data_IF_179451353219
#
_entry.id   IF_179451353219
#
_cell.length_a   1.000
_cell.length_b   1.000
_cell.length_c   1.000
_cell.angle_alpha   90.00
_cell.angle_beta   90.00
_cell.angle_gamma   90.00
#
_symmetry.space_group_name_H-M   'P 1'
#
loop_
_entity.id
_entity.type
_entity.pdbx_description
1 polymer ?
#
# COMPACT_ATOMS: atom_id res chain seq x y z
N UNK A 1 36.48 -34.87 73.30
CA UNK A 1 35.53 -35.72 73.87
C UNK A 1 34.40 -35.07 73.85
N UNK A 2 33.72 -35.67 73.14
CA UNK A 2 32.68 -35.12 72.70
C UNK A 2 32.12 -36.38 71.60
N UNK A 3 32.03 -37.66 72.44
CA UNK A 3 31.16 -38.72 71.87
C UNK A 3 29.41 -38.49 72.77
N UNK A 4 28.05 -38.36 71.80
CA UNK A 4 26.76 -39.03 72.00
C UNK A 4 26.01 -38.08 72.59
N UNK A 5 26.23 -37.20 71.69
CA UNK A 5 24.68 -36.02 71.37
C UNK A 5 23.59 -36.79 70.49
N UNK A 6 22.85 -38.03 71.28
CA UNK A 6 22.29 -38.71 70.17
C UNK A 6 20.87 -37.93 69.31
N UNK A 7 20.83 -38.14 67.92
CA UNK A 7 19.74 -37.47 67.18
C UNK A 7 18.24 -36.87 67.61
N UNK A 8 18.22 -37.68 68.74
CA UNK A 8 16.75 -37.04 69.52
C UNK A 8 17.34 -35.85 70.37
N UNK A 9 18.54 -35.28 70.66
CA UNK A 9 18.98 -34.51 71.55
C UNK A 9 18.78 -33.24 70.68
N UNK A 10 19.32 -33.20 69.37
CA UNK A 10 19.28 -32.44 68.27
C UNK A 10 17.97 -31.69 68.21
N UNK A 11 17.31 -33.17 67.86
CA UNK A 11 15.79 -32.91 67.70
C UNK A 11 15.05 -32.32 68.55
N UNK A 12 15.29 -32.52 69.86
CA UNK A 12 14.38 -32.16 70.77
C UNK A 12 14.91 -30.21 70.68
N UNK A 13 16.19 -29.68 70.83
CA UNK A 13 16.36 -28.16 70.75
C UNK A 13 15.93 -27.88 69.35
N UNK A 14 15.68 -28.06 68.26
CA UNK A 14 15.16 -27.48 67.06
C UNK A 14 13.89 -27.36 67.05
N UNK A 15 12.98 -28.26 67.82
CA UNK A 15 11.69 -28.31 67.81
C UNK A 15 11.04 -27.08 68.58
N UNK A 16 10.89 -26.32 69.10
CA UNK A 16 10.85 -25.04 69.49
C UNK A 16 11.01 -24.19 68.12
N UNK A 17 11.79 -24.04 67.78
CA UNK A 17 12.43 -22.95 66.63
C UNK A 17 11.19 -23.35 65.33
N UNK A 18 11.28 -24.76 65.06
CA UNK A 18 10.43 -25.03 64.01
C UNK A 18 9.08 -24.49 64.32
N UNK A 19 8.01 -24.92 65.61
CA UNK A 19 7.33 -23.98 65.95
C UNK A 19 6.60 -23.12 66.00
N UNK A 20 8.00 -21.72 66.32
CA UNK A 20 7.70 -20.72 66.48
C UNK A 20 7.71 -20.26 64.64
N UNK A 21 8.49 -20.90 63.77
CA UNK A 21 8.60 -20.75 62.90
C UNK A 21 7.22 -20.90 62.06
N UNK A 22 6.32 -22.13 62.31
CA UNK A 22 5.06 -22.47 61.59
C UNK A 22 4.11 -21.49 62.43
N UNK A 23 4.04 -21.19 63.76
CA UNK A 23 3.48 -20.15 64.15
C UNK A 23 3.63 -18.89 63.23
N UNK A 24 4.64 -17.81 63.26
CA UNK A 24 4.64 -17.03 62.31
C UNK A 24 4.70 -16.93 60.97
N UNK A 25 4.45 -18.14 60.37
CA UNK A 25 4.36 -18.16 59.19
C UNK A 25 2.45 -18.32 59.06
N UNK A 26 1.84 -19.46 59.50
CA UNK A 26 0.31 -18.78 60.27
C UNK A 26 -0.16 -17.61 60.17
N UNK A 27 0.17 -16.93 61.67
CA UNK A 27 -0.17 -15.79 61.87
C UNK A 27 0.23 -14.81 60.99
N UNK A 28 1.54 -14.68 59.88
CA UNK A 28 1.35 -14.06 58.69
C UNK A 28 0.23 -14.32 57.55
N UNK A 29 0.37 -15.59 57.49
CA UNK A 29 -0.66 -16.04 56.22
C UNK A 29 -1.82 -15.50 56.53
N UNK A 30 -2.45 -15.61 57.66
CA UNK A 30 -3.63 -14.90 58.15
C UNK A 30 -3.91 -13.57 57.93
N UNK A 31 -3.03 -12.92 58.53
CA UNK A 31 -2.77 -11.20 58.18
C UNK A 31 -2.74 -10.65 56.95
N UNK A 32 -2.51 -11.68 56.01
CA UNK A 32 -2.17 -11.44 54.44
C UNK A 32 -3.30 -11.06 53.65
N UNK A 33 -4.58 -12.91 54.08
CA UNK A 33 -5.58 -13.35 53.24
C UNK A 33 -6.76 -11.95 53.91
N UNK A 34 -6.59 -11.53 54.97
CA UNK A 34 -7.88 -10.31 55.62
C UNK A 34 -7.47 -9.10 55.03
N UNK A 35 -6.15 -8.50 55.15
CA UNK A 35 -6.11 -7.02 54.91
C UNK A 35 -5.43 -6.99 53.33
N UNK A 36 -5.23 -7.70 52.47
CA UNK A 36 -4.77 -7.67 50.89
C UNK A 36 -5.70 -7.13 50.40
N UNK A 37 -7.16 -7.60 50.07
CA UNK A 37 -7.92 -6.98 49.78
C UNK A 37 -8.37 -5.46 49.69
N UNK A 38 -8.67 -4.70 50.79
CA UNK A 38 -8.42 -3.44 51.66
C UNK A 38 -6.64 -2.58 50.91
N UNK A 39 -6.28 -3.29 50.95
CA UNK A 39 -4.57 -2.17 50.24
C UNK A 39 -4.27 -2.24 48.89
N UNK A 40 -5.67 -3.26 48.25
CA UNK A 40 -5.71 -3.12 46.58
C UNK A 40 -7.02 -2.44 46.71
N UNK A 41 -7.94 -2.42 47.37
CA UNK A 41 -8.95 -0.96 47.24
C UNK A 41 -8.38 -0.27 47.27
N UNK A 42 -7.18 0.36 48.44
CA UNK A 42 -6.93 1.41 48.49
C UNK A 42 -5.65 2.70 47.55
N UNK A 43 -5.34 1.29 47.08
CA UNK A 43 -3.91 1.68 45.91
C UNK A 43 -4.91 2.05 44.90
N UNK A 44 -5.96 1.49 44.59
CA UNK A 44 -7.22 1.56 43.41
C UNK A 44 -7.82 2.28 43.13
N UNK A 45 -8.70 3.07 44.87
CA UNK A 45 -9.04 4.34 44.90
C UNK A 45 -7.82 5.67 44.69
N UNK A 46 -7.07 5.85 45.17
CA UNK A 46 -5.70 6.67 44.97
C UNK A 46 -5.06 6.43 43.91
N UNK A 47 -4.82 5.89 42.77
CA UNK A 47 -5.02 5.88 41.80
C UNK A 47 -5.82 6.41 40.79
N UNK A 48 -6.71 5.74 41.08
CA UNK A 48 -8.79 6.55 40.13
C UNK A 48 -8.78 8.47 40.53
N UNK A 49 -8.50 8.45 41.80
CA UNK A 49 -8.95 9.63 42.23
C UNK A 49 -7.50 10.58 41.65
N UNK A 50 -6.70 10.12 41.05
CA UNK A 50 -5.43 11.20 40.47
C UNK A 50 -5.63 11.35 39.28
N UNK A 51 -6.40 10.36 38.44
CA UNK A 51 -6.68 10.52 37.23
C UNK A 51 -7.62 11.59 37.12
N UNK A 52 -8.78 10.98 37.89
CA UNK A 52 -9.97 12.04 37.68
C UNK A 52 -9.61 13.32 37.80
N UNK A 53 -8.78 13.69 38.68
CA UNK A 53 -8.28 15.41 38.98
C UNK A 53 -7.72 15.82 37.94
N UNK A 54 -6.97 14.76 37.36
CA UNK A 54 -6.33 14.98 35.95
C UNK A 54 -7.00 15.36 34.93
N UNK A 55 -7.58 14.47 34.39
CA UNK A 55 -8.39 15.01 33.56
C UNK A 55 -9.98 15.97 33.74
N UNK A 56 -9.81 16.43 34.54
CA UNK A 56 -10.86 17.52 35.35
C UNK A 56 -9.70 18.90 34.91
N UNK A 57 -8.67 18.71 34.95
CA UNK A 57 -7.57 19.98 34.91
C UNK A 57 -7.55 19.79 33.53
N UNK A 58 -6.97 19.07 32.69
CA UNK A 58 -7.26 19.22 31.38
C UNK A 58 -8.56 19.40 30.43
N UNK A 59 -9.61 19.03 31.23
CA UNK A 59 -10.77 19.83 30.53
C UNK A 59 -11.01 21.28 30.63
N UNK A 60 -10.79 21.19 32.16
CA UNK A 60 -10.72 23.04 32.31
C UNK A 60 -9.77 24.15 31.50
N UNK A 61 -8.79 23.57 31.23
CA UNK A 61 -7.29 23.67 30.17
C UNK A 61 -7.91 24.41 28.47
N UNK A 62 -8.67 23.47 28.40
CA UNK A 62 -9.03 23.74 26.45
C UNK A 62 -10.44 24.60 26.27
N UNK A 63 -10.96 25.41 26.83
CA UNK A 63 -11.50 26.59 26.88
C UNK A 63 -10.96 27.78 26.62
N UNK A 64 -9.59 27.48 27.32
CA UNK A 64 -9.07 29.23 27.15
C UNK A 64 -8.01 29.38 26.12
N UNK A 65 -8.09 28.23 25.10
CA UNK A 65 -7.27 28.18 24.07
C UNK A 65 -7.63 28.50 22.55
N UNK A 66 -8.86 29.28 22.97
CA UNK A 66 -9.58 29.43 21.73
C UNK A 66 -9.97 31.16 20.95
N UNK A 67 -9.79 32.17 22.40
CA UNK A 67 -9.80 33.23 22.45
C UNK A 67 -8.58 33.84 21.38
N UNK A 68 -8.79 34.19 20.33
CA UNK A 68 -7.65 35.61 19.09
C UNK A 68 -6.61 34.02 18.19
N UNK A 69 -7.03 33.19 17.53
CA UNK A 69 -6.95 33.02 16.37
C UNK A 69 -7.48 33.79 15.92
N UNK A 70 -7.47 34.83 14.92
CA UNK A 70 -7.97 36.06 13.63
C UNK A 70 -7.53 34.59 12.51
N UNK A 71 -8.46 34.60 12.50
CA UNK A 71 -9.07 33.63 11.47
C UNK A 71 -9.01 34.18 9.85
N UNK A 72 -7.82 34.59 9.74
CA UNK A 72 -8.13 35.09 8.29
C UNK A 72 -8.93 34.49 7.54
N UNK A 73 -9.93 34.81 6.57
CA UNK A 73 -10.70 34.25 5.58
C UNK A 73 -9.66 33.23 4.74
N UNK A 74 -10.29 31.78 4.83
CA UNK A 74 -9.22 30.89 3.98
C UNK A 74 -9.31 31.51 2.58
N UNK A 75 -8.27 31.74 2.09
CA UNK A 75 -7.55 31.88 1.00
C UNK A 75 -8.57 31.25 -0.56
N UNK A 76 -9.95 32.17 -0.43
CA UNK A 76 -10.43 31.78 -1.76
C UNK A 76 -9.60 31.32 -3.05
N UNK A 77 -9.06 29.78 -3.21
CA UNK A 77 -8.51 29.73 -4.46
C UNK A 77 -9.77 29.25 -5.23
N UNK A 78 -10.01 29.77 -6.79
CA UNK A 78 -11.03 28.94 -7.24
C UNK A 78 -10.68 27.14 -6.85
N UNK A 79 -12.33 26.97 -6.94
CA UNK A 79 -12.17 25.64 -7.16
C UNK A 79 -11.26 24.69 -8.03
N UNK A 80 -11.15 25.31 -9.46
CA UNK A 80 -10.06 24.92 -10.06
C UNK A 80 -8.34 24.17 -9.98
N UNK A 81 -8.48 24.82 -8.24
CA UNK A 81 -6.78 25.38 -7.88
C UNK A 81 -6.74 24.13 -7.26
N UNK A 82 -7.99 23.66 -6.69
CA UNK A 82 -7.81 22.26 -5.62
C UNK A 82 -8.46 20.76 -6.52
N UNK A 83 -8.82 20.51 -7.68
CA UNK A 83 -8.85 19.32 -8.38
C UNK A 83 -7.87 18.82 -7.73
N UNK A 84 -7.13 17.13 -6.87
CA UNK A 84 -6.75 16.55 -6.57
C UNK A 84 -5.98 15.78 -8.47
N UNK A 85 -5.20 16.63 -9.02
CA UNK A 85 -5.45 16.32 -10.24
C UNK A 85 -5.75 15.36 -10.73
N UNK A 86 -6.16 14.73 -11.89
CA UNK A 86 -6.92 13.48 -11.87
C UNK A 86 -6.08 11.79 -11.83
N UNK A 87 -4.99 12.53 -12.20
CA UNK A 87 -3.51 11.35 -12.73
C UNK A 87 -3.41 11.00 -11.38
N UNK A 88 -3.28 11.46 -10.27
CA UNK A 88 -2.97 11.36 -8.25
C UNK A 88 -4.38 10.16 -7.94
N UNK A 89 -5.11 10.39 -8.60
CA UNK A 89 -6.75 9.20 -8.05
C UNK A 89 -6.57 7.73 -8.97
N UNK A 90 -5.97 8.01 -10.20
CA UNK A 90 -5.74 7.15 -11.13
C UNK A 90 -4.47 6.24 -10.33
N UNK A 91 -3.54 6.85 -10.19
CA UNK A 91 -2.43 6.34 -9.91
C UNK A 91 -2.59 5.64 -8.76
N UNK A 92 -3.48 6.09 -7.45
CA UNK A 92 -4.01 5.74 -5.68
C UNK A 92 -4.96 4.43 -6.26
N UNK A 93 -5.80 4.47 -7.51
CA UNK A 93 -6.89 3.33 -7.63
C UNK A 93 -5.99 2.02 -8.16
N UNK A 94 -5.14 2.37 -9.05
CA UNK A 94 -3.84 1.55 -9.31
C UNK A 94 -3.20 0.67 -8.43
N UNK A 95 -2.70 1.02 -7.28
CA UNK A 95 -1.87 0.55 -6.24
C UNK A 95 -2.85 -0.50 -5.65
N UNK A 96 -4.16 0.38 -5.45
CA UNK A 96 -5.41 -0.45 -4.54
C UNK A 96 -5.23 -1.72 -5.54
N UNK A 97 -5.96 -1.76 -7.09
CA UNK A 97 -5.92 -2.68 -7.66
C UNK A 97 -4.89 -4.20 -8.07
N UNK A 98 -3.53 -3.07 -7.98
CA UNK A 98 -2.32 -4.38 -7.63
C UNK A 98 -2.42 -5.11 -6.89
N UNK A 99 -2.66 -4.57 -5.43
CA UNK A 99 -2.79 -4.48 -4.11
C UNK A 99 -3.66 -6.11 -4.17
N UNK A 100 -5.36 -6.15 -5.18
CA UNK A 100 -6.22 -6.84 -4.80
C UNK A 100 -5.75 -8.16 -5.62
N UNK A 101 -5.04 -7.61 -7.13
CA UNK A 101 -4.46 -8.95 -7.74
C UNK A 101 -3.00 -9.87 -6.83
N UNK A 102 -2.70 -9.33 -5.83
CA UNK A 102 -1.72 -10.05 -5.01
C UNK A 102 -2.75 -10.96 -3.75
N UNK A 103 -3.39 -9.91 -3.01
CA UNK A 103 -4.48 -10.57 -2.38
C UNK A 103 -4.81 -12.13 -2.93
N UNK A 104 -5.78 -11.96 -4.27
CA UNK A 104 -6.43 -12.69 -4.91
C UNK A 104 -5.63 -13.79 -5.59
N UNK A 105 -4.25 -13.74 -5.95
CA UNK A 105 -2.87 -14.82 -6.48
C UNK A 105 -2.75 -15.46 -5.15
N UNK A 106 -2.78 -15.14 -3.76
CA UNK A 106 -2.62 -15.86 -2.40
C UNK A 106 -3.22 -16.83 -2.55
N UNK A 107 -4.42 -17.07 -3.03
CA UNK A 107 -5.56 -17.24 -2.80
C UNK A 107 -5.84 -18.66 -4.17
N UNK A 108 -5.05 -18.63 -5.28
CA UNK A 108 -5.60 -19.57 -5.80
C UNK A 108 -4.71 -20.80 -5.97
N UNK A 109 -5.08 -22.05 -5.62
CA UNK A 109 -4.88 -22.84 -5.48
C UNK A 109 -3.95 -23.71 -6.61
N UNK A 110 -4.07 -23.49 -7.70
CA UNK A 110 -3.17 -23.50 -9.06
C UNK A 110 -1.53 -22.49 -9.23
N UNK A 111 -0.87 -23.34 -8.69
CA UNK A 111 0.56 -22.34 -8.83
C UNK A 111 1.06 -21.98 -9.58
N UNK A 112 0.95 -22.43 -10.65
CA UNK A 112 1.21 -21.82 -12.14
C UNK A 112 0.61 -20.41 -12.84
N UNK A 113 -0.83 -20.55 -12.28
CA UNK A 113 -2.07 -19.80 -12.65
C UNK A 113 -1.57 -18.36 -11.55
N UNK A 114 -1.08 -18.32 -10.40
CA UNK A 114 -0.68 -17.71 -9.08
C UNK A 114 0.28 -17.42 -9.95
N UNK A 115 0.94 -17.86 -9.59
CA UNK A 115 2.84 -17.16 -10.21
C UNK A 115 2.42 -16.16 -11.81
N UNK A 116 0.87 -16.49 -12.50
CA UNK A 116 1.09 -15.50 -13.60
C UNK A 116 0.55 -14.07 -13.35
N UNK A 117 -0.07 -14.20 -12.13
CA UNK A 117 -1.04 -12.75 -11.43
C UNK A 117 -0.24 -12.55 -10.55
N UNK A 118 0.83 -12.91 -10.23
CA UNK A 118 1.75 -12.18 -9.13
C UNK A 118 3.25 -11.48 -10.18
N UNK A 119 3.12 -11.77 -11.09
CA UNK A 119 3.91 -12.04 -12.24
C UNK A 119 3.43 -10.48 -12.68
N UNK A 120 2.17 -10.11 -13.26
CA UNK A 120 1.40 -9.33 -13.50
C UNK A 120 1.32 -8.39 -12.49
N UNK A 121 1.04 -8.20 -11.72
CA UNK A 121 0.84 -7.73 -10.27
C UNK A 121 2.68 -6.54 -10.30
N UNK A 122 3.39 -7.46 -10.52
CA UNK A 122 4.77 -7.25 -10.32
C UNK A 122 5.38 -6.18 -11.16
N UNK A 123 5.14 -6.52 -12.38
CA UNK A 123 5.18 -5.38 -13.74
C UNK A 123 4.32 -4.24 -13.47
N UNK A 124 3.04 -3.94 -13.10
CA UNK A 124 2.08 -3.24 -12.88
C UNK A 124 2.85 -2.05 -11.91
N UNK A 125 3.36 -2.99 -10.68
CA UNK A 125 4.27 -1.67 -9.84
C UNK A 125 4.98 -1.40 -9.68
N UNK A 126 6.40 -1.93 -11.32
CA UNK A 126 7.51 -1.77 -11.66
C UNK A 126 6.55 -0.15 -12.29
N UNK A 127 6.02 -0.47 -13.22
CA UNK A 127 4.91 0.97 -13.97
C UNK A 127 4.25 1.81 -13.45
N UNK A 128 3.75 1.68 -12.09
CA UNK A 128 3.49 2.44 -11.16
C UNK A 128 4.99 3.52 -10.58
N UNK A 129 5.92 2.44 -10.04
CA UNK A 129 6.45 3.24 -9.63
C UNK A 129 7.26 4.24 -10.50
N UNK A 130 7.48 4.09 -12.01
CA UNK A 130 8.11 4.90 -12.84
C UNK A 130 7.12 6.24 -13.16
N UNK A 131 5.85 5.97 -12.63
CA UNK A 131 4.85 7.02 -13.47
C UNK A 131 4.26 7.84 -12.15
N UNK A 132 4.97 7.35 -11.04
CA UNK A 132 5.05 8.36 -9.62
C UNK A 132 6.08 9.20 -9.53
N UNK A 133 7.32 8.66 -10.46
CA UNK A 133 8.83 9.41 -10.63
C UNK A 133 8.03 10.74 -11.68
N UNK A 134 7.84 10.38 -12.89
CA UNK A 134 7.34 10.90 -13.77
C UNK A 134 6.38 10.77 -14.11
N UNK A 135 5.24 11.85 -14.02
CA UNK A 135 3.76 11.78 -14.10
C UNK A 135 3.33 12.03 -15.32
N UNK A 136 4.11 13.13 -15.89
CA UNK A 136 3.90 13.30 -17.31
C UNK A 136 3.89 12.21 -18.37
N UNK A 137 4.46 11.27 -17.90
CA UNK A 137 3.83 9.94 -18.96
C UNK A 137 2.95 8.96 -18.48
N UNK A 138 2.27 9.73 -17.91
CA UNK A 138 0.86 9.12 -17.41
C UNK A 138 -0.22 8.68 -18.71
N UNK A 139 -0.31 9.54 -19.43
CA UNK A 139 -0.68 9.54 -20.27
C UNK A 139 -1.15 8.34 -21.25
N UNK A 140 0.35 7.67 -21.42
CA UNK A 140 0.82 6.66 -22.22
C UNK A 140 0.09 5.29 -21.48
N UNK A 141 -0.10 5.38 -20.57
CA UNK A 141 -0.39 4.30 -19.45
C UNK A 141 -1.97 4.15 -19.12
N UNK A 142 -2.34 5.43 -19.42
CA UNK A 142 -3.69 5.71 -18.44
C UNK A 142 -4.41 4.95 -19.16
N UNK A 143 -4.66 3.87 -19.86
CA UNK A 143 -6.04 2.88 -20.81
C UNK A 143 -5.91 1.71 -20.37
N UNK A 144 -4.48 1.57 -19.60
CA UNK A 144 -3.96 0.13 -18.73
C UNK A 144 -4.55 0.29 -17.30
N UNK A 145 -4.30 1.68 -16.56
CA UNK A 145 -4.73 1.44 -15.18
C UNK A 145 -6.37 1.64 -15.03
N UNK A 146 -6.61 2.43 -15.88
CA UNK A 146 -8.18 2.99 -15.47
C UNK A 146 -9.14 1.51 -16.42
N UNK A 147 -8.47 0.72 -17.06
CA UNK A 147 -9.44 -0.07 -17.92
C UNK A 147 -8.57 -1.59 -17.44
N UNK A 148 -7.86 -1.83 -17.95
CA UNK A 148 -6.99 -3.22 -17.85
C UNK A 148 -6.73 -3.81 -16.59
N UNK A 149 -6.33 -3.11 -15.86
CA UNK A 149 -5.69 -3.62 -14.45
C UNK A 149 -6.97 -3.57 -13.33
N UNK A 150 -7.95 -2.63 -13.25
CA UNK A 150 -9.14 -3.19 -12.70
C UNK A 150 -9.82 -4.77 -12.82
N UNK A 151 -10.06 -4.39 -14.00
CA UNK A 151 -10.33 -6.36 -14.80
C UNK A 151 -9.51 -7.17 -14.47
N UNK A 152 -8.20 -7.02 -14.41
CA UNK A 152 -7.10 -7.85 -14.02
C UNK A 152 -7.25 -8.23 -12.84
N UNK A 153 -7.87 -7.60 -11.84
CA UNK A 153 -7.69 -7.58 -10.75
C UNK A 153 -9.33 -8.74 -10.33
N UNK A 154 -10.43 -7.99 -11.23
CA UNK A 154 -11.86 -8.83 -11.32
C UNK A 154 -11.17 -10.68 -11.60
N UNK A 155 -10.79 -10.81 -12.65
CA UNK A 155 -10.44 -12.11 -13.21
C UNK A 155 -9.16 -12.87 -12.27
N UNK A 156 -8.59 -12.22 -11.48
CA UNK A 156 -7.69 -12.79 -10.33
C UNK A 156 -8.58 -13.16 -9.23
N UNK A 157 -9.78 -12.46 -8.97
CA UNK A 157 -10.67 -12.67 -7.67
C UNK A 157 -11.48 -13.67 -8.31
N UNK A 158 -12.36 -13.41 -8.93
CA UNK A 158 -13.06 -14.77 -10.07
C UNK A 158 -12.71 -16.08 -10.08
N UNK A 159 -11.48 -15.93 -10.22
CA UNK A 159 -10.41 -17.04 -11.23
C UNK A 159 -11.54 -18.41 -10.15
N UNK A 160 -11.42 -18.77 -8.96
CA UNK A 160 -11.68 -19.99 -8.04
C UNK A 160 -13.23 -20.10 -8.32
N UNK A 161 -14.20 -19.36 -8.78
CA UNK A 161 -15.49 -19.21 -9.32
C UNK A 161 -15.38 -20.60 -10.37
N UNK A 162 -14.57 -20.51 -10.90
CA UNK A 162 -14.49 -21.71 -12.49
C UNK A 162 -14.08 -22.91 -12.45
N UNK A 163 -13.52 -23.40 -11.19
CA UNK A 163 -12.77 -24.69 -10.52
C UNK A 163 -13.96 -25.65 -10.13
N UNK A 164 -15.47 -25.17 -10.16
CA UNK A 164 -16.39 -26.72 -10.04
C UNK A 164 -16.84 -27.24 -11.49
N UNK A 165 -16.70 -28.70 -11.16
CA UNK A 165 -16.88 -29.84 -12.29
C UNK A 165 -17.85 -29.35 -12.87
N UNK A 166 -17.94 -28.62 -14.16
CA UNK A 166 -18.91 -28.44 -15.05
C UNK A 166 -17.63 -28.11 -16.47
N UNK A 167 -18.01 -29.14 -17.44
CA UNK A 167 -17.97 -28.78 -18.88
C UNK A 167 -17.10 -27.29 -19.63
N UNK A 168 -18.31 -26.87 -18.90
CA UNK A 168 -18.23 -24.90 -19.05
C UNK A 168 -17.23 -24.00 -18.29
N UNK A 169 -16.42 -25.08 -17.16
CA UNK A 169 -16.11 -24.35 -16.42
C UNK A 169 -14.60 -24.54 -17.08
N UNK A 170 -13.97 -25.73 -17.41
CA UNK A 170 -12.61 -25.08 -18.08
C UNK A 170 -13.02 -24.83 -19.09
N UNK A 171 -13.92 -24.57 -19.81
CA UNK A 171 -13.86 -23.52 -21.41
C UNK A 171 -13.72 -22.03 -21.37
N UNK A 172 -14.48 -21.43 -19.93
CA UNK A 172 -14.28 -20.59 -19.26
C UNK A 172 -12.96 -20.03 -18.83
N UNK A 173 -12.22 -20.90 -18.03
CA UNK A 173 -10.77 -21.10 -17.46
C UNK A 173 -9.53 -21.54 -18.52
N UNK A 174 -9.67 -21.64 -19.88
CA UNK A 174 -9.09 -21.43 -20.84
C UNK A 174 -9.18 -20.22 -21.71
N UNK A 175 -10.40 -19.51 -21.98
CA UNK A 175 -10.13 -18.06 -22.03
C UNK A 175 -9.78 -17.33 -20.93
N UNK A 176 -10.22 -17.71 -19.79
CA UNK A 176 -9.40 -16.33 -19.14
C UNK A 176 -7.88 -16.30 -19.36
N UNK A 177 -7.13 -17.54 -19.04
CA UNK A 177 -5.59 -18.34 -19.62
C UNK A 177 -5.12 -17.01 -20.72
N UNK A 178 -6.15 -17.29 -21.39
CA UNK A 178 -6.33 -16.54 -22.64
C UNK A 178 -6.00 -14.79 -22.79
N UNK A 179 -6.98 -14.70 -21.78
CA UNK A 179 -6.97 -12.73 -21.55
C UNK A 179 -6.13 -12.47 -20.87
N UNK A 180 -5.58 -13.36 -19.70
CA UNK A 180 -4.12 -12.96 -18.80
C UNK A 180 -3.28 -13.18 -19.61
N UNK A 181 -2.61 -13.82 -20.51
CA UNK A 181 -1.74 -13.94 -21.84
C UNK A 181 -1.80 -12.33 -22.34
N UNK A 182 -2.57 -12.07 -23.13
CA UNK A 182 -2.72 -11.00 -23.42
C UNK A 182 -2.87 -10.00 -22.96
N UNK A 183 -3.48 -9.62 -21.90
CA UNK A 183 -3.08 -8.81 -20.74
C UNK A 183 -1.53 -8.36 -20.46
N UNK A 184 -0.68 -9.38 -20.38
CA UNK A 184 0.93 -9.78 -19.80
C UNK A 184 1.42 -9.29 -21.11
N UNK A 185 0.94 -9.28 -22.28
CA UNK A 185 1.83 -8.82 -23.63
C UNK A 185 1.19 -7.55 -24.00
N UNK A 186 0.34 -6.88 -23.48
CA UNK A 186 -0.12 -5.72 -23.55
C UNK A 186 0.83 -4.61 -22.69
N UNK A 187 0.87 -5.46 -21.50
CA UNK A 187 1.84 -4.65 -20.67
C UNK A 187 3.50 -4.40 -20.61
N UNK A 188 3.72 -5.23 -21.06
CA UNK A 188 5.40 -5.63 -21.14
C UNK A 188 5.43 -4.59 -22.73
N UNK A 189 4.62 -4.69 -23.76
CA UNK A 189 4.14 -3.18 -24.59
C UNK A 189 4.35 -1.61 -24.09
N UNK A 190 3.80 -1.94 -22.97
CA UNK A 190 3.38 -0.32 -22.46
C UNK A 190 4.76 -0.02 -21.34
N UNK A 191 5.31 -1.22 -20.96
CA UNK A 191 6.26 -0.78 -20.60
C UNK A 191 7.53 -0.38 -21.21
N UNK A 192 7.71 -0.99 -22.09
CA UNK A 192 8.51 -0.97 -23.62
C UNK A 192 8.58 0.17 -24.15
N UNK A 193 7.20 0.82 -24.08
CA UNK A 193 7.12 2.37 -25.03
C UNK A 193 7.43 2.74 -23.55
N UNK A 194 6.90 3.12 -22.29
CA UNK A 194 7.57 3.97 -21.08
C UNK A 194 8.95 4.30 -20.94
N UNK A 195 9.64 2.83 -21.22
CA UNK A 195 11.46 3.43 -21.23
C UNK A 195 11.92 3.72 -22.64
N UNK A 196 11.22 3.65 -23.76
CA UNK A 196 11.62 4.26 -25.16
C UNK A 196 12.28 5.61 -24.60
N UNK A 197 13.22 6.07 -25.56
CA UNK A 197 13.74 7.95 -25.51
C UNK A 197 12.69 8.31 -26.01
N UNK A 198 12.74 9.56 -25.42
CA UNK A 198 11.16 10.93 -26.19
C UNK A 198 11.47 10.71 -27.77
N UNK A 199 12.55 10.76 -27.98
CA UNK A 199 13.20 11.05 -29.63
C UNK A 199 12.38 9.54 -30.49
N UNK A 200 12.81 8.36 -29.71
CA UNK A 200 12.22 7.05 -30.54
C UNK A 200 10.82 6.84 -30.56
N UNK A 201 10.10 8.07 -29.35
CA UNK A 201 8.95 7.77 -29.41
C UNK A 201 8.04 8.43 -30.65
N UNK A 202 8.71 10.20 -30.89
CA UNK A 202 8.31 10.69 -31.84
C UNK A 202 8.41 10.02 -32.96
N UNK A 203 9.84 9.43 -33.27
CA UNK A 203 10.14 8.90 -35.05
C UNK A 203 8.51 7.43 -35.16
N UNK A 204 8.57 6.48 -33.69
CA UNK A 204 7.39 5.64 -34.24
C UNK A 204 6.19 6.78 -34.74
N UNK A 205 5.80 7.89 -33.73
CA UNK A 205 4.25 8.38 -34.18
C UNK A 205 4.30 9.34 -35.29
N UNK A 206 6.01 9.65 -35.93
CA UNK A 206 5.69 10.18 -36.78
C UNK A 206 5.63 9.18 -38.54
N UNK A 207 6.66 8.00 -37.88
CA UNK A 207 6.14 7.26 -38.90
C UNK A 207 4.47 6.24 -39.18
N UNK A 208 3.83 6.25 -37.67
CA UNK A 208 2.59 5.60 -37.92
C UNK A 208 1.67 6.72 -38.63
N UNK A 209 1.36 7.88 -37.88
CA UNK A 209 0.44 8.98 -38.80
C UNK A 209 1.00 9.14 -40.33
N UNK A 210 2.82 9.30 -40.33
CA UNK A 210 2.60 8.91 -41.95
C UNK A 210 2.17 7.32 -42.72
N UNK A 211 1.98 6.49 -42.05
CA UNK A 211 1.78 5.35 -42.57
C UNK A 211 -0.07 5.42 -42.74
N UNK A 212 -0.70 6.23 -41.73
CA UNK A 212 -2.20 6.33 -41.75
C UNK A 212 -2.84 7.39 -42.91
N UNK A 213 -1.36 8.31 -43.19
CA UNK A 213 -1.90 9.50 -43.88
C UNK A 213 -1.39 9.15 -45.62
N UNK A 214 -1.02 8.07 -45.69
CA UNK A 214 -0.34 7.47 -47.07
C UNK A 214 -1.80 6.96 -48.22
N UNK A 215 -2.59 7.73 -47.73
CA UNK A 215 -3.75 8.07 -49.17
C UNK A 215 -4.10 9.55 -48.91
N UNK A 216 -4.01 10.16 -48.34
CA UNK A 216 -4.17 11.44 -48.13
C UNK A 216 -2.68 12.40 -48.18
N UNK A 217 -2.35 12.08 -49.64
CA UNK A 217 -0.63 12.93 -50.39
C UNK A 217 -1.51 14.46 -50.80
N UNK A 218 -1.71 15.25 -50.07
CA UNK A 218 -1.23 16.61 -50.22
C UNK A 218 -0.04 17.20 -51.14
N UNK A 219 -0.28 17.80 -52.46
CA UNK A 219 1.23 17.88 -52.69
C UNK A 219 1.97 18.84 -51.41
N UNK A 220 3.37 18.64 -50.90
CA UNK A 220 4.03 19.47 -50.39
C UNK A 220 4.12 20.79 -50.49
N UNK A 221 4.26 21.26 -51.84
CA UNK A 221 4.33 22.06 -52.58
C UNK A 221 3.19 23.00 -52.34
N UNK A 222 2.03 23.05 -51.85
CA UNK A 222 1.05 23.60 -51.78
C UNK A 222 1.03 23.78 -50.01
N UNK A 223 2.18 23.46 -49.65
CA UNK A 223 2.04 23.86 -47.71
C UNK A 223 2.13 25.08 -47.61
N UNK A 224 1.53 25.81 -46.67
CA UNK A 224 1.70 27.44 -45.94
C UNK A 224 3.11 27.78 -46.05
N UNK A 225 3.44 28.79 -46.87
CA UNK A 225 5.02 29.18 -46.69
C UNK A 225 5.73 29.41 -45.57
N UNK A 226 4.99 29.51 -43.98
CA UNK A 226 6.16 29.25 -43.13
C UNK A 226 6.57 27.61 -42.94
N UNK A 227 5.58 26.62 -43.81
CA UNK A 227 6.30 25.41 -43.12
C UNK A 227 7.59 25.46 -44.29
N UNK A 228 7.37 25.86 -45.22
CA UNK A 228 8.23 25.79 -46.70
C UNK A 228 9.57 26.23 -46.08
N UNK A 229 9.33 27.53 -45.66
CA UNK A 229 10.43 28.01 -45.48
C UNK A 229 11.49 27.38 -44.54
N UNK A 230 10.60 26.56 -43.69
CA UNK A 230 11.49 26.45 -42.49
C UNK A 230 12.04 24.94 -42.75
N UNK A 231 11.35 24.26 -43.43
CA UNK A 231 11.87 23.09 -44.44
C UNK A 231 12.96 23.21 -45.04
N UNK A 232 13.09 24.18 -46.15
CA UNK A 232 14.08 24.96 -46.53
C UNK A 232 15.65 25.17 -45.88
N UNK A 233 15.35 26.10 -44.95
CA UNK A 233 16.06 26.43 -43.56
C UNK A 233 16.87 24.88 -43.42
N UNK A 234 16.13 23.99 -42.93
CA UNK A 234 16.72 22.69 -42.47
C UNK A 234 17.54 21.94 -43.46
N UNK A 235 17.03 21.59 -44.57
CA UNK A 235 17.12 21.18 -46.05
C UNK A 235 18.77 22.01 -46.18
N UNK A 236 19.26 23.68 -46.23
CA UNK A 236 20.15 24.30 -46.28
C UNK A 236 21.49 23.76 -44.79
N UNK A 237 21.03 23.95 -43.90
CA UNK A 237 21.88 23.52 -42.72
C UNK A 237 21.83 22.05 -42.55
N UNK A 238 21.52 21.02 -43.24
CA UNK A 238 22.06 20.14 -43.68
C UNK A 238 23.32 19.61 -44.68
N UNK A 239 22.73 20.51 -45.92
CA UNK A 239 23.93 20.55 -46.63
C UNK A 239 25.19 21.18 -46.16
N UNK A 240 25.13 22.06 -45.57
CA UNK A 240 26.28 22.86 -44.85
C UNK A 240 27.06 21.72 -44.01
N UNK A 241 26.70 21.15 -43.17
CA UNK A 241 26.79 20.46 -42.31
C UNK A 241 27.52 18.93 -42.80
N UNK A 242 27.35 18.14 -44.08
CA UNK A 242 28.27 16.76 -44.74
C UNK A 242 28.65 17.75 -45.44
#
# INVERSE_FOLDING_TARGET
MFRGLSALALAAAMAPFVFFGLLIATALGFATLSFGPLILAFIGWMTLGRWYRRAQRDAEREPIIEARVVREPPPQYPAEAYAPPAHFDLLLSAKHDIGRIRGAAGSIGDAAIARQFLALAAEADTIHARLMAEPVKLGLARRYFASYLPRSADLAEGYHRFTRDDAKGDTRRAKLLDVLYRLEVALKQQETALSAPEMSRIDADIRILSDDLKGFNPDFTQAPEPILNRVDEIVRNAKKKG
#
